data_IF_940872445460
#
_entry.id   IF_940872445460
#
_cell.length_a   1.000
_cell.length_b   1.000
_cell.length_c   1.000
_cell.angle_alpha   90.00
_cell.angle_beta   90.00
_cell.angle_gamma   90.00
#
_symmetry.space_group_name_H-M   'P 1'
#
loop_
_entity.id
_entity.type
_entity.pdbx_description
1 polymer ?
#
# COMPACT_ATOMS: atom_id res chain seq x y z
N UNK A 1 -8.80 -13.68 -10.06
CA UNK A 1 -8.76 -13.42 -8.95
C UNK A 1 -7.82 -12.51 -8.63
N UNK A 2 -7.82 -11.50 -8.71
CA UNK A 2 -6.62 -10.63 -7.93
C UNK A 2 -6.50 -10.79 -6.76
N UNK A 3 -5.32 -11.46 -6.27
CA UNK A 3 -5.57 -11.42 -5.07
C UNK A 3 -5.02 -10.00 -4.06
N UNK A 4 -5.79 -9.62 -2.83
CA UNK A 4 -5.00 -8.99 -1.78
C UNK A 4 -3.63 -8.74 -1.74
N UNK A 5 -3.20 -9.74 -1.67
CA UNK A 5 -1.74 -10.35 -1.85
C UNK A 5 -1.15 -9.36 -2.70
N UNK A 6 -1.39 -9.50 -4.00
CA UNK A 6 -0.71 -8.72 -5.40
C UNK A 6 -0.50 -6.87 -4.77
N UNK A 7 -1.65 -6.30 -4.28
CA UNK A 7 -1.94 -4.70 -3.73
C UNK A 7 -0.63 -4.65 -2.46
N UNK A 8 -0.99 -5.91 -1.44
CA UNK A 8 0.03 -5.78 -0.31
C UNK A 8 1.66 -5.82 -0.41
N UNK A 9 1.50 -6.63 -1.75
CA UNK A 9 3.22 -6.65 -2.47
C UNK A 9 3.73 -5.40 -2.84
N UNK A 10 2.37 -4.89 -3.59
CA UNK A 10 2.89 -3.52 -4.12
C UNK A 10 3.02 -2.36 -2.90
N UNK A 11 2.53 -2.51 -1.92
CA UNK A 11 2.55 -1.83 -0.70
C UNK A 11 4.09 -1.73 -0.01
N UNK A 12 4.56 -3.04 0.04
CA UNK A 12 5.99 -3.74 0.15
C UNK A 12 7.11 -2.95 -0.71
N UNK A 13 6.49 -3.43 -2.12
CA UNK A 13 7.54 -2.58 -2.87
C UNK A 13 7.78 -1.31 -2.95
N UNK A 14 6.86 -0.17 -2.88
CA UNK A 14 7.03 1.09 -2.70
C UNK A 14 7.83 1.80 -1.78
N UNK A 15 7.47 1.38 -0.42
CA UNK A 15 8.35 1.21 1.16
C UNK A 15 9.61 0.61 0.92
N UNK A 16 10.40 -0.54 0.72
CA UNK A 16 11.33 -0.67 0.17
C UNK A 16 12.04 0.22 -0.67
N UNK A 17 11.51 0.67 -1.57
CA UNK A 17 12.07 1.42 -2.79
C UNK A 17 12.17 2.87 -1.92
N UNK A 18 11.52 3.25 -1.59
CA UNK A 18 11.20 4.37 -0.78
C UNK A 18 12.05 4.55 0.17
N UNK A 19 12.53 3.85 0.99
CA UNK A 19 13.20 3.61 2.29
C UNK A 19 15.00 3.73 1.50
N UNK A 20 15.52 2.78 0.08
CA UNK A 20 16.14 2.55 -0.21
C UNK A 20 16.48 4.14 -1.47
N UNK A 21 15.52 4.59 -1.76
CA UNK A 21 15.58 6.07 -2.09
C UNK A 21 16.51 7.17 -1.01
N UNK A 22 15.99 7.35 0.27
CA UNK A 22 16.11 8.07 0.98
C UNK A 22 17.74 7.60 1.87
N UNK A 23 17.96 6.43 1.75
CA UNK A 23 19.23 6.03 2.07
C UNK A 23 20.06 6.15 1.17
N UNK A 24 19.90 6.23 -0.25
CA UNK A 24 20.82 6.67 -1.06
C UNK A 24 21.34 8.68 -1.68
N UNK A 25 20.01 9.21 -1.03
CA UNK A 25 20.00 10.29 -1.14
C UNK A 25 20.84 11.00 0.05
N UNK A 26 20.67 10.30 1.34
CA UNK A 26 21.61 10.75 2.56
C UNK A 26 23.41 10.04 2.31
N UNK A 27 23.33 8.82 1.46
CA UNK A 27 25.01 8.70 1.02
C UNK A 27 25.43 9.72 0.14
N UNK A 28 24.28 10.29 -1.08
CA UNK A 28 25.12 11.40 -1.72
C UNK A 28 25.30 12.52 -1.24
N UNK A 29 24.84 13.03 -0.27
CA UNK A 29 24.54 13.66 0.29
C UNK A 29 25.97 13.84 1.37
N UNK A 30 26.47 12.86 1.88
CA UNK A 30 27.24 12.83 2.85
C UNK A 30 28.72 12.52 1.92
N UNK A 31 28.59 11.82 1.09
CA UNK A 31 30.08 11.94 -0.12
C UNK A 31 30.08 13.34 -0.82
N UNK A 32 29.15 13.80 -1.15
CA UNK A 32 29.53 15.67 -1.22
C UNK A 32 30.17 16.23 -0.47
N UNK A 33 29.32 16.55 0.58
CA UNK A 33 30.31 16.41 2.05
C UNK A 33 31.71 16.24 2.46
N UNK A 34 31.81 14.93 2.40
CA UNK A 34 32.97 14.70 2.92
C UNK A 34 33.94 14.98 1.47
N UNK A 35 33.89 15.38 0.31
CA UNK A 35 34.73 16.00 -0.85
C UNK A 35 35.05 17.42 -0.80
N UNK A 36 34.15 17.69 0.04
CA UNK A 36 34.33 19.63 0.47
C UNK A 36 35.48 19.96 1.11
N UNK A 37 36.30 20.78 -0.05
CA UNK A 37 37.69 21.15 0.30
C UNK A 37 38.77 19.91 0.26
N UNK A 38 38.46 19.15 -0.73
CA UNK A 38 39.43 18.22 -1.22
C UNK A 38 40.00 18.61 -2.10
N UNK A 39 41.43 18.04 -2.12
CA UNK A 39 41.69 17.97 -3.70
C UNK A 39 41.37 18.03 -4.59
N UNK A 40 41.52 19.16 -6.27
CA UNK A 40 40.42 18.39 -7.51
C UNK A 40 40.75 16.82 -7.63
N UNK A 41 42.30 16.39 -7.70
CA UNK A 41 42.86 15.29 -8.26
C UNK A 41 41.96 14.39 -6.98
N UNK A 42 42.04 14.38 -6.02
CA UNK A 42 41.52 13.08 -4.76
C UNK A 42 39.95 13.27 -5.69
N UNK A 43 39.27 14.11 -5.59
CA UNK A 43 37.90 14.58 -6.25
C UNK A 43 37.51 13.74 -7.32
N UNK A 44 38.32 14.34 -8.16
CA UNK A 44 38.36 13.44 -9.80
C UNK A 44 38.53 11.70 -9.52
N UNK A 45 39.67 11.37 -8.71
CA UNK A 45 39.42 9.92 -8.74
C UNK A 45 38.37 9.02 -8.02
N UNK A 46 37.75 9.90 -6.86
CA UNK A 46 36.63 9.39 -5.85
C UNK A 46 35.61 9.36 -6.88
N UNK A 47 35.15 10.44 -7.88
CA UNK A 47 33.90 10.42 -8.54
C UNK A 47 34.11 9.21 -9.20
N UNK A 48 35.10 8.50 -10.11
CA UNK A 48 35.04 7.65 -10.78
C UNK A 48 35.01 6.40 -9.78
N UNK A 49 34.89 6.60 -8.86
CA UNK A 49 35.37 4.98 -8.36
C UNK A 49 34.32 5.33 -7.49
N UNK A 50 33.76 5.96 -6.73
CA UNK A 50 32.18 5.59 -5.89
C UNK A 50 31.29 6.80 -6.18
N UNK A 51 31.57 7.59 -7.17
CA UNK A 51 30.50 8.66 -7.61
C UNK A 51 29.46 7.93 -8.35
N UNK A 52 30.21 7.38 -9.53
CA UNK A 52 29.67 6.77 -10.38
C UNK A 52 28.42 5.94 -10.20
N UNK A 53 29.35 4.51 -8.80
CA UNK A 53 28.48 3.87 -8.30
C UNK A 53 27.39 4.35 -7.60
N UNK A 54 27.58 5.32 -6.31
CA UNK A 54 26.67 6.32 -6.34
C UNK A 54 25.47 6.66 -7.31
N UNK A 55 25.73 7.38 -8.01
CA UNK A 55 24.93 7.57 -8.91
C UNK A 55 23.89 6.80 -9.80
N UNK A 56 24.46 4.98 -10.04
CA UNK A 56 23.88 4.19 -10.59
C UNK A 56 23.15 3.30 -9.80
N UNK A 57 23.41 3.20 -8.52
CA UNK A 57 22.19 2.71 -7.40
C UNK A 57 21.32 4.00 -7.52
N UNK A 58 21.69 5.27 -7.09
CA UNK A 58 20.96 6.22 -7.20
C UNK A 58 19.70 5.89 -8.01
N UNK A 59 19.98 6.03 -9.40
CA UNK A 59 19.26 6.46 -10.60
C UNK A 59 18.63 4.98 -10.36
N UNK A 60 18.79 3.70 -10.14
CA UNK A 60 18.17 2.46 -9.84
C UNK A 60 16.82 2.70 -8.77
N UNK A 61 17.51 2.97 -7.36
CA UNK A 61 16.31 3.44 -6.42
C UNK A 61 15.23 4.47 -6.89
N UNK A 62 15.59 5.57 -7.37
CA UNK A 62 14.77 6.60 -8.25
C UNK A 62 13.71 5.86 -9.24
N UNK A 63 14.39 5.12 -10.23
CA UNK A 63 13.82 4.66 -11.34
C UNK A 63 12.77 3.37 -10.28
N UNK A 64 13.09 2.74 -9.21
CA UNK A 64 12.52 1.77 -8.63
C UNK A 64 11.19 2.44 -8.10
N UNK A 65 11.49 3.80 -7.17
CA UNK A 65 10.30 4.19 -6.59
C UNK A 65 9.23 4.72 -7.36
N UNK A 66 9.89 5.04 -8.88
CA UNK A 66 8.72 6.06 -9.81
C UNK A 66 7.57 4.48 -10.24
N UNK A 67 8.55 3.47 -10.55
CA UNK A 67 8.12 2.32 -11.33
C UNK A 67 6.86 1.79 -9.96
N UNK A 68 7.73 1.59 -8.97
CA UNK A 68 6.89 0.83 -7.58
C UNK A 68 5.56 1.54 -7.34
N UNK A 69 5.76 3.52 -7.56
CA UNK A 69 4.41 4.04 -6.67
C UNK A 69 3.35 3.84 -8.36
N UNK A 70 3.52 3.92 -9.45
CA UNK A 70 2.60 4.17 -10.53
C UNK A 70 1.81 2.88 -10.15
N UNK A 71 2.89 1.59 -9.93
CA UNK A 71 2.37 0.09 -9.95
C UNK A 71 1.12 0.09 -8.76
N UNK A 72 1.65 1.35 -7.45
CA UNK A 72 0.55 1.16 -6.28
C UNK A 72 -0.52 1.81 -6.73
N UNK A 73 -0.70 2.64 -7.64
CA UNK A 73 -1.61 3.18 -7.96
C UNK A 73 -2.93 2.77 -8.72
N UNK A 74 -2.22 2.32 -10.14
CA UNK A 74 -3.06 1.07 -10.89
C UNK A 74 -3.56 -0.18 -9.63
N UNK A 75 -2.87 -0.35 -8.72
CA UNK A 75 -3.39 -1.56 -8.40
C UNK A 75 -4.37 -0.84 -7.06
N UNK A 76 -4.30 0.13 -6.73
CA UNK A 76 -5.40 1.02 -5.44
C UNK A 76 -6.55 1.68 -6.60
N UNK A 77 -6.38 1.88 -7.89
CA UNK A 77 -8.03 1.49 -8.84
C UNK A 77 -8.60 0.38 -8.69
N UNK A 78 -7.55 -0.54 -9.51
CA UNK A 78 -8.12 -1.75 -9.88
C UNK A 78 -9.03 -1.71 -8.39
N UNK A 79 -8.58 -1.72 -7.13
CA UNK A 79 -8.95 -2.34 -5.89
C UNK A 79 -10.01 -1.60 -5.56
N UNK A 80 -10.32 -0.50 -5.81
CA UNK A 80 -11.52 0.77 -5.58
C UNK A 80 -12.86 0.09 -6.57
N UNK A 81 -12.78 -0.09 -7.97
CA UNK A 81 -13.28 -0.69 -8.85
C UNK A 81 -13.93 -1.70 -8.41
N UNK A 82 -13.29 -2.53 -7.93
CA UNK A 82 -13.73 -3.91 -7.27
C UNK A 82 -14.48 -4.04 -6.06
N UNK A 83 -14.55 -3.08 -5.34
CA UNK A 83 -14.93 -2.98 -4.21
C UNK A 83 -15.96 -2.04 -3.50
N UNK A 84 -16.32 -0.98 -4.96
CA UNK A 84 -16.72 0.30 -4.53
C UNK A 84 -16.65 1.09 -3.52
N UNK A 85 -15.26 1.19 -2.80
CA UNK A 85 -14.53 1.86 -2.35
C UNK A 85 -13.82 2.64 -3.40
N UNK A 86 -13.60 4.08 -2.58
CA UNK A 86 -12.62 4.91 -3.09
C UNK A 86 -11.08 4.36 -3.31
N UNK A 87 -10.16 4.69 -4.26
CA UNK A 87 -9.36 4.16 -5.01
C UNK A 87 -8.01 3.99 -3.82
N UNK A 88 -8.03 5.28 -3.07
CA UNK A 88 -7.19 5.53 -2.13
C UNK A 88 -8.23 6.32 -0.65
N UNK A 89 -7.01 6.19 0.34
CA UNK A 89 -7.77 7.11 1.31
C UNK A 89 -7.61 8.26 1.15
N UNK A 90 -7.98 10.05 1.90
CA UNK A 90 -7.63 10.62 1.55
C UNK A 90 -5.95 11.37 1.58
N UNK A 91 -5.05 10.53 2.91
CA UNK A 91 -3.88 10.73 3.28
C UNK A 91 -3.07 9.61 2.29
N UNK A 92 -4.06 9.33 1.49
CA UNK A 92 -3.07 8.39 0.91
C UNK A 92 -3.13 9.31 -0.96
N UNK A 93 -4.08 9.83 -1.16
CA UNK A 93 -4.36 11.00 -2.37
C UNK A 93 -3.17 11.84 -1.53
N UNK A 94 -3.10 12.15 -0.80
CA UNK A 94 -2.85 13.84 -0.61
C UNK A 94 -1.32 13.14 -0.40
N UNK A 95 -0.97 12.44 0.23
CA UNK A 95 0.77 11.95 0.28
C UNK A 95 1.26 11.37 -1.03
N UNK A 96 0.91 11.16 -1.97
CA UNK A 96 1.09 10.88 -2.74
C UNK A 96 1.40 11.96 -3.85
N UNK A 97 0.31 12.75 -3.61
CA UNK A 97 0.69 14.39 -4.25
C UNK A 97 2.00 14.89 -3.55
N UNK A 98 1.86 15.07 -2.16
CA UNK A 98 3.13 15.61 -1.58
C UNK A 98 4.25 15.12 -2.04
N UNK A 99 4.29 13.58 -1.80
CA UNK A 99 5.43 13.05 -2.43
C UNK A 99 6.28 13.50 -4.34
N UNK A 100 4.82 13.29 -4.69
CA UNK A 100 5.12 14.35 -6.45
C UNK A 100 6.12 15.73 -6.36
N UNK A 101 4.95 16.30 -5.54
CA UNK A 101 5.87 17.92 -4.96
C UNK A 101 6.93 17.81 -4.61
N UNK A 102 7.73 17.23 -3.24
CA UNK A 102 8.74 17.47 -2.80
C UNK A 102 9.55 16.48 -3.96
N UNK A 103 9.26 15.69 -4.56
CA UNK A 103 10.28 14.81 -5.58
C UNK A 103 10.44 15.78 -6.82
N UNK A 104 9.76 16.38 -7.13
CA UNK A 104 10.13 17.59 -8.22
C UNK A 104 10.87 18.46 -7.69
N UNK A 105 10.34 19.04 -6.15
CA UNK A 105 11.53 20.64 -6.08
C UNK A 105 12.57 19.97 -5.54
N UNK A 106 13.09 18.53 -5.26
CA UNK A 106 14.74 17.84 -5.19
C UNK A 106 15.61 18.20 -6.75
N UNK A 107 14.82 18.47 -8.08
CA UNK A 107 15.51 18.54 -9.08
C UNK A 107 15.02 20.36 -9.41
N UNK A 108 14.46 20.75 -9.07
CA UNK A 108 14.11 21.99 -9.43
C UNK A 108 14.67 23.33 -8.61
N UNK A 109 14.58 22.94 -7.22
CA UNK A 109 15.25 24.05 -6.40
C UNK A 109 16.99 24.15 -6.41
N UNK A 110 17.93 25.13 -6.86
CA UNK A 110 19.11 25.10 -6.23
C UNK A 110 19.14 25.75 -4.88
N UNK A 111 19.84 24.01 -4.08
CA UNK A 111 19.75 24.10 -2.65
C UNK A 111 21.29 23.80 -2.48
N UNK A 112 21.81 23.96 -1.15
CA UNK A 112 22.64 23.33 -0.88
C UNK A 112 22.50 21.43 -0.97
N UNK A 113 24.09 20.33 -1.08
CA UNK A 113 23.90 19.03 -1.08
C UNK A 113 23.35 18.28 0.37
N UNK A 114 23.34 18.87 1.35
CA UNK A 114 22.30 18.56 2.84
C UNK A 114 20.89 18.68 2.34
N UNK A 115 20.68 20.03 2.04
CA UNK A 115 19.08 20.11 1.73
C UNK A 115 18.62 19.89 0.90
N UNK A 116 19.55 19.42 -0.43
CA UNK A 116 18.79 18.30 -1.54
C UNK A 116 18.41 16.63 -0.33
N UNK A 117 19.17 16.13 0.35
CA UNK A 117 19.03 15.55 1.21
C UNK A 117 17.86 15.44 1.94
N UNK A 118 17.48 15.92 2.72
CA UNK A 118 16.71 16.58 3.65
C UNK A 118 15.15 16.50 2.68
N UNK A 119 15.12 17.13 1.63
CA UNK A 119 13.80 17.48 1.04
C UNK A 119 13.62 15.45 0.31
N UNK A 120 14.29 15.08 -0.41
CA UNK A 120 14.27 13.62 -1.06
C UNK A 120 14.21 12.50 0.28
N UNK A 121 14.68 12.92 1.76
CA UNK A 121 14.28 12.13 2.71
C UNK A 121 12.57 12.29 3.50
N UNK A 122 12.38 13.52 3.27
CA UNK A 122 10.81 14.25 3.68
C UNK A 122 9.98 13.75 2.89
N UNK A 123 10.43 13.58 1.39
CA UNK A 123 9.34 12.98 0.36
C UNK A 123 9.61 11.60 0.61
N UNK A 124 10.25 10.53 0.81
CA UNK A 124 10.17 9.66 1.13
C UNK A 124 9.41 8.93 2.45
N UNK A 125 9.58 9.96 3.32
CA UNK A 125 8.88 9.72 4.78
C UNK A 125 7.48 10.15 4.08
N UNK A 126 6.86 11.20 3.70
CA UNK A 126 5.74 11.56 2.96
C UNK A 126 5.04 10.25 2.47
N UNK A 127 5.48 9.93 1.04
CA UNK A 127 5.04 8.38 0.78
C UNK A 127 5.10 7.31 1.75
N UNK A 128 5.98 6.70 2.68
CA UNK A 128 5.71 5.72 3.53
C UNK A 128 4.39 5.96 4.26
N UNK A 129 4.30 7.45 4.99
CA UNK A 129 3.34 7.60 5.91
C UNK A 129 2.02 7.09 4.95
N UNK A 130 1.79 7.78 3.82
CA UNK A 130 0.83 7.85 3.11
C UNK A 130 0.31 6.62 2.58
N UNK A 131 1.54 5.44 2.65
CA UNK A 131 1.28 3.85 2.24
C UNK A 131 0.79 3.21 4.06
N UNK A 132 1.49 3.25 4.96
CA UNK A 132 0.92 2.90 6.43
C UNK A 132 -0.46 3.98 6.48
N UNK A 133 -0.69 5.04 5.90
CA UNK A 133 -2.36 4.89 6.56
C UNK A 133 -3.18 4.30 5.01
N UNK A 134 -2.83 4.24 4.13
CA UNK A 134 -3.69 3.70 3.23
C UNK A 134 -3.58 2.32 3.49
N UNK A 135 -3.08 1.23 3.81
CA UNK A 135 -3.15 0.28 4.76
C UNK A 135 -3.36 0.05 5.44
N UNK A 136 -3.86 0.68 7.03
CA UNK A 136 -4.59 1.18 7.98
C UNK A 136 -6.27 1.04 7.50
N UNK A 137 -6.45 2.35 6.53
CA UNK A 137 -7.77 2.42 6.03
C UNK A 137 -8.06 1.34 5.27
N UNK A 138 -7.56 0.63 4.54
CA UNK A 138 -8.00 -0.61 3.74
C UNK A 138 -8.69 -1.18 4.84
N UNK A 139 -6.99 -1.88 5.47
CA UNK A 139 -7.72 -3.04 6.81
C UNK A 139 -8.94 -2.80 7.41
N UNK A 140 -9.19 -1.36 7.88
CA UNK A 140 -10.47 -0.63 8.64
C UNK A 140 -11.49 -0.84 7.64
N UNK A 141 -11.49 -0.75 6.13
CA UNK A 141 -12.62 -0.60 5.14
C UNK A 141 -13.17 -2.17 4.47
N UNK A 142 -11.76 -2.92 4.55
CA UNK A 142 -12.07 -4.30 3.68
C UNK A 142 -11.94 -5.13 4.77
N UNK A 143 -11.47 -4.83 5.91
CA UNK A 143 -11.30 -5.85 6.96
C UNK A 143 -12.93 -5.54 7.52
N UNK A 144 -13.81 -4.84 7.81
CA UNK A 144 -14.79 -4.86 7.95
C UNK A 144 -15.71 -5.53 6.78
N UNK A 145 -15.05 -5.41 5.49
CA UNK A 145 -15.73 -6.34 4.46
C UNK A 145 -14.68 -7.77 4.90
N UNK A 146 -14.54 -8.42 5.62
CA UNK A 146 -14.68 -9.80 5.79
C UNK A 146 -16.09 -9.78 6.19
N UNK A 147 -16.38 -11.44 5.29
CA UNK A 147 -18.25 -11.69 5.25
C UNK A 147 -18.67 -11.60 6.50
N UNK A 148 -19.42 -10.64 6.91
CA UNK A 148 -20.06 -11.04 7.75
C UNK A 148 -21.20 -12.09 7.34
N UNK A 149 -20.66 -13.07 7.70
CA UNK A 149 -22.05 -13.63 7.55
C UNK A 149 -23.08 -13.46 9.08
N UNK A 150 -24.25 -13.14 8.23
CA UNK A 150 -25.47 -12.90 9.32
C UNK A 150 -25.62 -14.10 9.93
N UNK A 151 -25.23 -15.37 9.27
CA UNK A 151 -26.18 -16.32 9.89
C UNK A 151 -25.10 -17.15 10.54
N UNK A 152 -23.90 -16.60 11.14
CA UNK A 152 -22.89 -16.88 12.29
C UNK A 152 -22.21 -15.80 12.83
N UNK A 153 -22.33 -14.67 12.87
CA UNK A 153 -22.17 -13.65 13.72
C UNK A 153 -21.17 -13.08 13.86
N UNK A 154 -20.01 -13.90 13.12
CA UNK A 154 -18.66 -13.25 13.03
C UNK A 154 -17.72 -13.44 11.73
N UNK A 155 -16.69 -13.64 12.36
CA UNK A 155 -15.44 -13.57 10.62
C UNK A 155 -15.64 -14.94 10.28
N UNK A 156 -15.87 -15.35 9.26
CA UNK A 156 -15.94 -16.79 8.29
C UNK A 156 -14.50 -17.15 8.44
N UNK A 157 -13.20 -16.18 8.58
CA UNK A 157 -12.00 -17.20 8.99
C UNK A 157 -11.70 -17.35 10.42
N UNK A 158 -12.43 -17.20 11.66
CA UNK A 158 -12.07 -17.58 12.50
C UNK A 158 -12.57 -19.32 12.40
N UNK A 159 -11.53 -20.06 13.16
CA UNK A 159 -11.85 -21.42 13.69
C UNK A 159 -12.94 -21.66 15.01
N UNK A 160 -13.17 -20.40 15.30
CA UNK A 160 -14.52 -19.84 16.07
C UNK A 160 -16.07 -19.45 15.61
N UNK A 161 -15.77 -19.26 14.56
CA UNK A 161 -17.06 -19.20 13.46
C UNK A 161 -17.64 -20.10 13.25
N UNK A 162 -18.91 -19.98 13.98
CA UNK A 162 -19.90 -21.01 14.85
C UNK A 162 -20.09 -21.95 13.32
N UNK A 163 -19.68 -23.36 13.07
CA UNK A 163 -19.89 -24.18 12.01
C UNK A 163 -21.69 -24.07 11.98
N UNK A 164 -22.05 -24.04 10.35
CA UNK A 164 -23.21 -23.90 10.42
C UNK A 164 -24.44 -24.57 10.71
N UNK A 165 -24.83 -24.52 11.84
CA UNK A 165 -25.90 -25.15 12.55
C UNK A 165 -27.49 -25.81 11.64
N UNK A 166 -27.53 -27.01 11.63
CA UNK A 166 -28.77 -27.12 10.70
C UNK A 166 -29.78 -26.32 11.18
N UNK A 167 -30.16 -25.46 11.77
CA UNK A 167 -30.88 -24.38 12.31
C UNK A 167 -30.69 -23.20 11.75
N UNK A 168 -29.45 -22.95 11.04
CA UNK A 168 -29.19 -21.72 10.01
C UNK A 168 -30.01 -21.66 8.75
N UNK A 169 -29.73 -23.04 8.43
CA UNK A 169 -30.54 -23.63 6.90
C UNK A 169 -31.84 -23.60 7.45
N UNK A 170 -32.85 -22.78 8.39
CA UNK A 170 -34.22 -23.27 8.37
C UNK A 170 -35.04 -22.17 7.57
N UNK A 171 -35.15 -22.62 6.15
CA UNK A 171 -35.66 -21.55 5.07
C UNK A 171 -37.27 -20.90 5.56
N UNK A 172 -37.43 -21.30 7.01
CA UNK A 172 -38.75 -20.75 7.24
C UNK A 172 -38.87 -19.42 7.27
N UNK A 173 -36.99 -19.39 8.26
CA UNK A 173 -36.63 -17.77 8.82
C UNK A 173 -37.05 -16.97 7.11
N UNK A 174 -36.59 -16.92 6.25
CA UNK A 174 -36.04 -16.16 5.57
C UNK A 174 -37.08 -16.12 4.00
N UNK A 175 -38.01 -16.91 4.06
CA UNK A 175 -39.51 -16.93 3.19
C UNK A 175 -40.28 -17.95 4.32
N UNK A 176 -41.47 -17.03 4.70
CA UNK A 176 -42.34 -17.37 5.34
C UNK A 176 -43.82 -17.89 5.01
N UNK A 177 -43.39 -18.37 3.23
CA UNK A 177 -44.43 -19.03 2.36
C UNK A 177 -43.69 -20.07 2.25
N UNK A 178 -42.47 -20.28 2.44
CA UNK A 178 -41.68 -21.97 2.63
C UNK A 178 -42.50 -22.30 4.20
N UNK A 179 -42.18 -22.04 4.75
CA UNK A 179 -42.76 -22.23 6.40
C UNK A 179 -44.17 -22.88 6.12
N UNK A 180 -45.36 -22.04 5.37
CA UNK A 180 -46.54 -22.43 5.16
C UNK A 180 -46.23 -24.17 4.30
N UNK A 181 -45.74 -23.55 3.99
CA UNK A 181 -45.45 -25.27 2.77
C UNK A 181 -45.28 -26.15 3.23
N UNK A 182 -44.43 -26.22 4.13
CA UNK A 182 -43.61 -27.43 4.79
C UNK A 182 -44.31 -27.57 6.22
N UNK A 183 -45.52 -26.80 6.80
CA UNK A 183 -46.44 -26.99 7.73
C UNK A 183 -47.81 -27.83 7.11
N UNK A 184 -47.99 -27.36 5.64
CA UNK A 184 -48.97 -28.22 5.03
C UNK A 184 -48.95 -29.57 4.73
N UNK A 185 -47.57 -29.93 4.44
CA UNK A 185 -47.36 -31.44 4.02
C UNK A 185 -47.05 -31.98 5.09
N UNK A 186 -46.63 -31.27 6.25
CA UNK A 186 -46.47 -32.44 7.56
C UNK A 186 -47.66 -32.51 8.07
N UNK A 187 -48.92 -31.86 8.13
CA UNK A 187 -50.14 -32.25 8.84
C UNK A 187 -51.24 -32.80 7.34
N UNK A 188 -50.31 -33.15 6.60
CA UNK A 188 -51.58 -33.79 5.76
C UNK A 188 -51.01 -35.52 6.18
N UNK A 189 -52.42 -36.38 6.27
CA UNK A 189 -52.13 -37.76 7.02
C UNK A 189 -51.50 -38.53 6.01
N UNK A 190 -50.63 -39.03 6.50
CA UNK A 190 -49.92 -39.82 5.88
C UNK A 190 -51.06 -41.16 5.27
N UNK A 191 -51.46 -41.42 4.03
CA UNK A 191 -52.18 -42.00 3.74
C UNK A 191 -51.50 -43.45 3.19
#
# INVERSE_FOLDING_TARGET
MIDNSVWYAACRRVVTFAVLFAVMAVIAALYVQILAGRPAELVARSVVVFGLAISLIGLGATLGVLITVVFWGVQAVRLANRHGAPGMGPLGFWGAGGFVLLFGLSFLVSASPPAFGAIRVLAAAVLVAAIRYDRSWYAARIGAEQPYSMVTGGDVRSPVAAQPTADDWNAGLWDPDVQRDIERRRNRPAD
#
